data_IF_200173685315
#
_entry.id   IF_200173685315
#
_cell.length_a   1.000
_cell.length_b   1.000
_cell.length_c   1.000
_cell.angle_alpha   90.00
_cell.angle_beta   90.00
_cell.angle_gamma   90.00
#
_symmetry.space_group_name_H-M   'P 1'
#
loop_
_entity.id
_entity.type
_entity.pdbx_description
1 polymer ?
#
# COMPACT_ATOMS: atom_id res chain seq x y z
N UNK A 1 24.37 10.77 12.07
CA UNK A 1 23.30 10.19 12.13
C UNK A 1 22.15 11.03 10.46
N UNK A 2 21.69 12.68 10.50
CA UNK A 2 20.82 12.48 9.91
C UNK A 2 21.50 12.69 8.45
N UNK A 3 22.31 12.93 8.22
CA UNK A 3 23.47 12.72 6.92
C UNK A 3 23.73 11.13 6.39
N UNK A 4 23.13 10.15 7.31
CA UNK A 4 23.01 8.79 7.15
C UNK A 4 22.00 8.53 6.66
N UNK A 5 20.77 8.82 7.22
CA UNK A 5 19.54 8.81 7.06
C UNK A 5 19.05 9.54 5.74
N UNK A 6 19.38 10.91 5.13
CA UNK A 6 19.28 11.49 3.96
C UNK A 6 19.85 10.54 2.73
N UNK A 7 21.64 10.03 3.24
CA UNK A 7 21.71 8.91 1.96
C UNK A 7 20.99 8.12 1.83
N UNK A 8 20.71 7.41 2.77
CA UNK A 8 19.90 6.43 2.40
C UNK A 8 18.25 6.35 1.90
N UNK A 9 17.59 7.35 2.15
CA UNK A 9 16.65 8.09 1.33
C UNK A 9 16.89 8.44 0.08
N UNK A 10 18.07 8.80 -0.57
CA UNK A 10 18.49 9.37 -1.72
C UNK A 10 18.65 7.84 -2.97
N UNK A 11 18.86 6.72 -1.85
CA UNK A 11 19.14 5.59 -2.57
C UNK A 11 17.79 4.41 -2.27
N UNK A 12 16.73 5.37 -2.08
CA UNK A 12 15.40 4.41 -1.89
C UNK A 12 15.60 3.39 -0.89
N UNK A 13 16.36 3.38 0.01
CA UNK A 13 16.72 2.49 1.41
C UNK A 13 15.85 3.19 2.15
N UNK A 14 14.17 3.12 2.54
CA UNK A 14 13.11 3.56 3.01
C UNK A 14 13.01 2.80 4.30
N UNK A 15 12.99 1.51 4.49
CA UNK A 15 12.75 1.10 5.44
C UNK A 15 14.14 0.97 6.62
N UNK A 16 15.32 1.36 5.41
CA UNK A 16 16.23 1.06 7.08
C UNK A 16 16.34 2.78 7.32
N UNK A 17 16.15 3.70 6.48
CA UNK A 17 16.00 5.21 7.00
C UNK A 17 14.78 5.33 8.24
N UNK A 18 13.71 4.62 7.98
CA UNK A 18 12.67 4.77 9.19
C UNK A 18 12.93 4.38 10.05
N UNK A 19 13.53 2.86 10.12
CA UNK A 19 14.21 2.37 11.14
C UNK A 19 15.01 3.10 12.11
N UNK A 20 15.78 3.70 11.84
CA UNK A 20 16.79 4.96 12.55
C UNK A 20 16.10 5.37 12.61
N UNK A 21 15.16 6.50 12.23
CA UNK A 21 14.60 7.94 12.78
C UNK A 21 13.44 7.14 13.92
N UNK A 22 12.98 6.29 13.51
CA UNK A 22 12.01 6.11 14.65
C UNK A 22 12.32 5.49 16.10
N UNK A 23 13.94 4.81 16.14
CA UNK A 23 14.63 4.39 17.13
C UNK A 23 15.52 5.75 17.81
N UNK A 24 15.63 6.96 16.71
CA UNK A 24 15.69 7.90 17.67
C UNK A 24 14.70 8.99 18.52
N UNK A 25 13.88 8.83 17.34
CA UNK A 25 12.16 9.20 18.42
C UNK A 25 11.99 8.66 19.45
N UNK A 26 12.33 7.43 19.89
CA UNK A 26 12.21 6.40 20.99
C UNK A 26 13.24 7.02 22.28
N UNK A 27 14.22 7.54 21.80
CA UNK A 27 15.90 7.19 22.27
C UNK A 27 15.69 8.45 23.53
N UNK A 28 15.20 9.84 22.54
CA UNK A 28 15.51 11.06 23.29
C UNK A 28 13.68 12.15 23.30
N UNK A 29 13.91 12.88 24.04
CA UNK A 29 12.68 13.54 24.59
C UNK A 29 11.65 14.80 24.02
N UNK A 30 12.70 15.42 23.21
CA UNK A 30 12.77 16.64 22.13
C UNK A 30 13.36 16.33 21.13
N UNK A 31 12.51 16.44 20.36
CA UNK A 31 13.11 16.34 18.70
C UNK A 31 12.92 17.61 18.00
N UNK A 32 13.72 17.45 16.71
CA UNK A 32 13.79 18.59 15.60
C UNK A 32 12.90 18.46 14.69
N UNK A 33 12.59 19.39 14.38
CA UNK A 33 11.56 19.19 13.25
C UNK A 33 11.78 18.29 11.86
N UNK A 34 13.24 18.33 11.77
CA UNK A 34 13.89 17.86 10.57
C UNK A 34 13.65 15.99 10.32
N UNK A 35 13.66 15.44 11.97
CA UNK A 35 13.73 13.60 12.37
C UNK A 35 11.91 13.76 11.46
N UNK A 36 10.79 14.69 11.57
CA UNK A 36 10.16 14.14 11.81
C UNK A 36 9.70 14.44 10.36
N UNK A 37 9.90 15.29 9.49
CA UNK A 37 9.99 15.57 8.25
C UNK A 37 10.89 14.45 7.58
N UNK A 38 11.82 13.85 7.63
CA UNK A 38 12.45 12.56 6.88
C UNK A 38 11.66 11.52 7.39
N UNK A 39 10.73 11.32 8.33
CA UNK A 39 9.89 10.53 8.69
C UNK A 39 8.95 10.09 7.94
N UNK A 40 8.10 11.41 7.80
CA UNK A 40 7.65 11.21 6.47
C UNK A 40 7.40 11.05 5.41
N UNK A 41 8.60 11.60 4.93
CA UNK A 41 9.20 11.24 3.25
C UNK A 41 9.73 9.92 3.28
N UNK A 42 10.22 9.10 4.68
CA UNK A 42 10.23 7.79 4.28
C UNK A 42 9.20 7.25 3.87
N UNK A 43 8.12 7.21 4.80
CA UNK A 43 6.80 6.61 4.64
C UNK A 43 5.91 7.49 3.05
N UNK A 44 6.17 8.56 2.71
CA UNK A 44 5.60 8.61 2.01
C UNK A 44 6.38 8.27 0.17
N UNK A 45 7.97 8.00 0.65
CA UNK A 45 8.62 7.39 -0.41
C UNK A 45 8.46 5.64 -0.80
N UNK A 46 7.70 5.00 0.53
CA UNK A 46 7.64 3.40 0.73
C UNK A 46 6.18 3.64 -0.20
N UNK A 47 5.31 4.44 -0.08
CA UNK A 47 3.71 4.55 -1.19
C UNK A 47 2.99 4.69 0.17
N UNK A 48 3.22 4.45 1.69
CA UNK A 48 2.61 4.41 2.90
C UNK A 48 2.19 5.84 3.46
N UNK A 49 1.41 6.89 2.48
CA UNK A 49 0.79 7.93 2.56
C UNK A 49 0.27 8.21 3.64
N UNK A 50 -0.54 7.49 4.51
CA UNK A 50 -1.34 7.74 5.56
C UNK A 50 -0.48 8.34 6.75
N UNK A 51 0.58 6.68 7.15
CA UNK A 51 1.91 7.01 7.71
C UNK A 51 2.71 8.43 7.55
N UNK A 52 3.05 8.90 6.45
CA UNK A 52 3.44 10.36 6.11
C UNK A 52 2.55 11.19 6.26
N UNK A 53 1.30 11.51 6.10
CA UNK A 53 0.67 12.40 6.92
C UNK A 53 0.75 12.34 8.40
N UNK A 54 0.74 11.31 8.78
CA UNK A 54 0.53 11.60 10.27
C UNK A 54 1.80 11.54 11.02
N UNK A 55 2.84 10.78 10.54
CA UNK A 55 4.58 11.82 11.03
C UNK A 55 4.44 13.08 10.84
N UNK A 56 4.32 13.44 10.01
CA UNK A 56 4.28 15.19 9.67
C UNK A 56 3.45 15.53 10.74
N UNK A 57 2.12 15.98 10.95
CA UNK A 57 1.06 16.23 12.32
C UNK A 57 1.33 15.65 13.62
N UNK A 58 2.13 14.25 13.79
CA UNK A 58 3.40 14.63 15.09
C UNK A 58 4.42 15.48 14.79
N UNK A 59 4.96 16.00 14.17
CA UNK A 59 5.85 16.49 14.04
C UNK A 59 5.73 17.99 14.55
N UNK A 60 3.79 18.28 13.41
CA UNK A 60 3.65 19.95 14.17
C UNK A 60 3.18 20.16 15.50
N UNK A 61 3.02 19.12 15.77
CA UNK A 61 2.29 19.01 17.88
C UNK A 61 3.94 18.64 18.38
N UNK A 62 4.42 18.44 18.41
CA UNK A 62 5.82 17.80 19.29
C UNK A 62 7.22 18.17 18.89
N UNK A 63 7.60 18.83 17.87
CA UNK A 63 8.76 19.22 17.47
C UNK A 63 8.58 20.94 18.39
N UNK A 64 9.70 21.23 18.26
CA UNK A 64 10.35 22.25 19.51
C UNK A 64 9.78 23.21 18.54
N UNK A 65 10.35 23.85 17.11
CA UNK A 65 9.95 24.34 15.62
C UNK A 65 8.57 23.67 14.84
N UNK A 66 8.01 24.30 14.20
CA UNK A 66 7.37 23.58 12.97
C UNK A 66 8.47 23.45 11.75
N UNK A 67 9.40 24.33 11.32
CA UNK A 67 10.16 24.29 10.52
C UNK A 67 9.60 24.45 9.11
N UNK A 68 9.97 23.03 7.94
CA UNK A 68 9.12 22.81 6.55
C UNK A 68 7.61 21.87 7.20
N UNK A 69 7.33 21.70 8.15
CA UNK A 69 6.46 20.44 8.48
C UNK A 69 5.03 20.81 7.76
N UNK A 70 4.96 21.89 7.72
CA UNK A 70 3.31 22.50 6.90
C UNK A 70 3.31 22.51 5.99
N UNK A 71 4.50 21.97 5.09
CA UNK A 71 4.84 22.20 3.38
C UNK A 71 4.34 21.00 3.27
N UNK A 72 5.21 20.10 4.17
CA UNK A 72 5.43 18.52 3.89
C UNK A 72 3.97 18.07 4.04
N UNK A 73 3.25 18.15 5.45
CA UNK A 73 2.07 17.96 5.18
C UNK A 73 1.10 18.14 4.51
N UNK A 74 1.07 19.52 3.73
CA UNK A 74 0.61 20.13 3.00
C UNK A 74 0.26 18.65 1.26
N UNK A 75 1.83 18.77 0.81
CA UNK A 75 2.16 18.16 -0.22
C UNK A 75 1.89 16.48 0.08
N UNK A 76 2.05 15.91 1.33
CA UNK A 76 1.45 14.64 1.44
C UNK A 76 0.21 14.53 1.71
N UNK A 77 -0.42 15.71 2.23
CA UNK A 77 -2.66 15.73 1.44
C UNK A 77 -2.56 15.34 0.64
N UNK A 78 -1.83 16.20 -0.64
CA UNK A 78 -2.32 16.26 -2.10
C UNK A 78 -2.02 14.44 -2.56
N UNK A 79 -1.22 14.17 -2.06
CA UNK A 79 -1.27 12.58 -2.63
C UNK A 79 -2.14 11.74 -1.67
N UNK A 80 -2.43 12.14 -0.99
CA UNK A 80 -3.77 11.21 0.06
C UNK A 80 -5.14 11.52 -0.84
N UNK A 81 -5.53 12.33 -0.96
CA UNK A 81 -6.18 13.30 -1.76
C UNK A 81 -6.44 12.65 -3.45
N UNK A 82 -5.16 12.25 -3.75
CA UNK A 82 -5.06 11.50 -5.20
C UNK A 82 -5.33 10.28 -4.79
N UNK A 83 -5.23 9.51 -3.85
CA UNK A 83 -5.71 7.89 -3.62
C UNK A 83 -7.16 8.32 -3.94
N UNK A 84 -7.76 8.72 -2.99
CA UNK A 84 -8.97 9.09 -2.40
C UNK A 84 -9.80 9.22 -3.92
N UNK A 85 -9.43 10.26 -4.59
CA UNK A 85 -10.07 10.05 -6.02
C UNK A 85 -9.72 9.12 -6.51
N UNK A 86 -8.76 8.66 -6.93
CA UNK A 86 -8.72 7.24 -7.43
C UNK A 86 -9.48 5.99 -7.38
N UNK A 87 -9.92 6.06 -5.91
CA UNK A 87 -10.91 5.00 -5.27
C UNK A 87 -11.83 5.48 -5.74
N UNK A 88 -12.74 6.96 -6.02
CA UNK A 88 -14.03 6.93 -6.27
C UNK A 88 -13.95 6.74 -7.80
N UNK A 89 -13.08 7.75 -8.77
CA UNK A 89 -13.38 6.82 -10.19
C UNK A 89 -13.08 5.72 -10.70
N UNK A 90 -12.47 4.80 -9.87
CA UNK A 90 -12.43 2.96 -10.16
C UNK A 90 -13.64 3.23 -10.02
N UNK A 91 -14.52 3.18 -8.67
CA UNK A 91 -15.47 2.79 -8.44
C UNK A 91 -16.84 3.59 -8.74
N UNK A 92 -16.61 4.65 -9.93
CA UNK A 92 -17.44 5.27 -11.39
C UNK A 92 -17.25 4.25 -12.54
N UNK A 93 -16.40 3.26 -12.85
CA UNK A 93 -15.36 2.98 -13.63
C UNK A 93 -14.57 3.46 -14.75
N UNK A 94 -13.90 4.22 -14.23
CA UNK A 94 -12.88 5.08 -14.85
C UNK A 94 -11.52 4.00 -14.52
N UNK A 95 -10.76 4.08 -15.29
CA UNK A 95 -9.41 3.04 -15.63
C UNK A 95 -8.32 3.42 -15.87
N UNK A 96 -8.51 4.88 -16.52
CA UNK A 96 -6.64 5.81 -17.10
C UNK A 96 -6.92 6.92 -16.58
N UNK A 97 -7.41 7.14 -15.97
CA UNK A 97 -6.95 8.65 -15.09
C UNK A 97 -5.76 9.32 -14.75
N UNK A 98 -5.38 10.31 -14.24
CA UNK A 98 -3.91 10.70 -13.44
C UNK A 98 -4.31 9.74 -11.77
N UNK A 99 -5.09 9.99 -11.47
CA UNK A 99 -5.77 9.66 -9.91
C UNK A 99 -5.32 7.88 -10.16
N UNK A 100 -6.15 7.53 -11.12
CA UNK A 100 -5.74 5.76 -10.93
C UNK A 100 -4.71 5.43 -11.15
N UNK A 101 -4.03 6.21 -12.20
CA UNK A 101 -2.60 6.08 -12.97
C UNK A 101 -1.53 5.96 -11.36
N UNK A 102 -1.84 7.94 -10.55
CA UNK A 102 -1.31 7.43 -9.34
C UNK A 102 -1.79 6.38 -8.34
N UNK A 103 -2.66 6.02 -7.64
CA UNK A 103 -2.89 4.79 -7.06
C UNK A 103 -1.87 3.54 -7.62
N UNK A 104 -2.07 3.18 -8.76
CA UNK A 104 -1.70 1.97 -9.20
C UNK A 104 -0.13 2.39 -9.07
N UNK A 105 0.51 3.11 -9.16
CA UNK A 105 2.09 3.19 -9.24
C UNK A 105 2.57 3.38 -7.19
N UNK A 106 1.35 3.93 -6.62
CA UNK A 106 1.64 4.22 -5.09
C UNK A 106 1.23 2.51 -4.55
N UNK A 107 0.65 1.50 -5.25
CA UNK A 107 0.46 -0.18 -4.91
C UNK A 107 1.60 -0.61 -5.33
N UNK A 108 2.24 -0.41 -6.47
CA UNK A 108 3.29 -0.63 -6.76
C UNK A 108 4.70 -0.09 -5.69
N UNK A 109 4.83 1.17 -5.50
CA UNK A 109 6.05 1.58 -4.05
C UNK A 109 5.67 0.84 -2.93
N UNK A 110 4.45 0.40 -2.55
CA UNK A 110 4.47 -0.72 -1.64
C UNK A 110 4.22 -1.66 -1.42
N UNK A 111 4.37 -2.82 -2.60
CA UNK A 111 4.92 -4.75 -2.64
C UNK A 111 6.46 -4.13 -2.97
N UNK A 112 6.91 -2.71 -3.87
CA UNK A 112 8.32 -3.00 -3.82
C UNK A 112 9.16 -2.82 -2.84
N UNK A 113 8.34 -1.68 -1.74
CA UNK A 113 9.07 -1.51 -0.10
C UNK A 113 8.17 -2.84 0.58
N UNK A 114 7.92 -3.91 0.18
CA UNK A 114 7.50 -5.10 1.11
C UNK A 114 6.96 -4.17 2.25
N UNK A 115 5.93 -3.47 1.70
CA UNK A 115 4.73 -2.90 2.89
C UNK A 115 3.27 -3.74 2.53
N UNK A 116 3.76 -5.14 2.65
CA UNK A 116 2.95 -5.75 2.11
C UNK A 116 1.11 -5.95 2.88
N UNK A 117 1.44 -5.22 3.95
CA UNK A 117 -0.14 -5.39 4.69
C UNK A 117 -1.27 -4.18 4.28
N UNK A 118 -0.44 -2.93 4.74
CA UNK A 118 -1.05 -2.14 3.32
C UNK A 118 -0.95 -1.74 1.94
N UNK A 119 -0.11 -3.08 1.25
CA UNK A 119 -0.96 -2.86 0.14
C UNK A 119 -1.87 -3.79 -0.37
N UNK A 120 -1.74 -5.06 0.83
CA UNK A 120 -3.01 -5.78 0.70
C UNK A 120 -4.20 -4.54 0.58
N UNK A 121 -4.56 -3.70 2.04
CA UNK A 121 -5.33 -3.18 2.51
C UNK A 121 -5.60 -2.30 1.10
N UNK A 122 -4.72 -1.55 0.77
CA UNK A 122 -5.26 -0.38 -0.69
C UNK A 122 -6.13 -1.47 -1.48
N UNK A 123 -5.27 -2.32 -1.65
CA UNK A 123 -5.92 -3.75 -3.19
C UNK A 123 -6.82 -3.86 -2.76
N UNK A 124 -7.75 -3.92 -1.73
CA UNK A 124 -8.51 -4.29 -1.04
C UNK A 124 -9.84 -2.95 -1.25
N UNK A 125 -9.58 -2.10 -1.10
CA UNK A 125 -10.24 -1.28 -1.28
C UNK A 125 -10.86 -0.98 -2.79
N UNK A 126 -9.20 -1.55 -3.67
CA UNK A 126 -9.78 -1.07 -4.93
C UNK A 126 -10.94 -2.46 -5.52
N UNK A 127 -9.75 -3.69 -5.21
CA UNK A 127 -11.04 -4.97 -5.76
C UNK A 127 -12.75 -4.32 -5.42
N UNK A 128 -13.03 -3.48 -4.00
CA UNK A 128 -14.35 -3.86 -3.71
C UNK A 128 -15.17 -2.72 -4.54
N UNK A 129 -14.03 -0.95 -4.42
CA UNK A 129 -14.30 -0.11 -5.40
C UNK A 129 -14.49 -0.85 -7.21
N UNK A 130 -13.84 -1.63 -7.44
CA UNK A 130 -13.93 -2.17 -8.79
C UNK A 130 -15.31 -2.71 -9.19
N UNK A 131 -15.65 -3.64 -8.33
CA UNK A 131 -16.68 -5.08 -8.32
C UNK A 131 -16.40 -5.65 -9.99
N UNK A 132 -17.69 -5.68 -10.60
CA UNK A 132 -17.99 -5.78 -11.22
C UNK A 132 -18.02 -4.66 -13.05
N UNK A 133 -17.77 -3.45 -12.29
CA UNK A 133 -18.16 -2.24 -13.37
C UNK A 133 -17.38 -2.28 -14.41
N UNK A 134 -15.97 -2.32 -14.21
CA UNK A 134 -15.25 -2.53 -15.30
C UNK A 134 -14.42 -3.34 -15.60
N UNK A 135 -13.66 -4.31 -16.75
CA UNK A 135 -13.10 -4.97 -17.07
C UNK A 135 -11.70 -5.12 -17.48
N UNK A 136 -11.31 -3.24 -17.50
CA UNK A 136 -10.01 -3.11 -18.04
C UNK A 136 -9.09 -2.90 -16.68
N UNK A 137 -9.58 -3.10 -15.76
CA UNK A 137 -8.26 -3.07 -14.53
C UNK A 137 -7.94 -4.37 -14.23
N UNK A 138 -6.83 -4.97 -14.60
CA UNK A 138 -6.64 -5.80 -14.79
C UNK A 138 -5.28 -6.20 -13.33
N UNK A 139 -4.55 -4.73 -13.35
CA UNK A 139 -3.86 -4.85 -12.71
C UNK A 139 -3.53 -4.43 -11.22
N UNK A 140 -5.47 -4.69 -10.83
CA UNK A 140 -5.64 -5.35 -9.32
C UNK A 140 -5.22 -6.40 -8.98
N UNK A 141 -5.68 -7.17 -9.28
CA UNK A 141 -5.47 -8.57 -9.24
C UNK A 141 -4.44 -8.91 -9.61
N UNK A 142 -3.62 -8.79 -10.77
CA UNK A 142 -2.03 -8.91 -11.10
C UNK A 142 -1.31 -8.31 -9.75
N UNK A 143 -1.33 -7.17 -9.10
CA UNK A 143 -0.53 -7.11 -7.73
C UNK A 143 -0.98 -7.60 -6.28
N UNK A 144 -1.90 -8.16 -6.62
CA UNK A 144 -2.17 -9.13 -5.60
C UNK A 144 -1.74 -10.67 -5.66
N UNK A 145 -1.91 -10.90 -6.86
CA UNK A 145 -0.50 -12.40 -7.82
C UNK A 145 0.59 -11.76 -6.88
N UNK A 146 1.30 -10.95 -6.89
CA UNK A 146 2.79 -10.43 -6.87
C UNK A 146 2.46 -10.37 -5.03
N UNK A 147 2.19 -10.19 -4.49
CA UNK A 147 1.83 -10.13 -2.85
C UNK A 147 1.88 -11.76 -2.40
N UNK A 148 0.66 -12.43 -3.41
CA UNK A 148 0.30 -13.54 -2.99
C UNK A 148 1.31 -14.85 -2.68
N UNK A 149 1.87 -14.51 -4.04
CA UNK A 149 3.26 -15.61 -4.23
C UNK A 149 4.52 -14.76 -3.76
N UNK A 150 4.93 -14.08 -3.31
CA UNK A 150 5.92 -13.84 -2.65
C UNK A 150 6.09 -14.10 -1.48
N UNK A 151 7.17 -14.92 -1.18
CA UNK A 151 7.84 -15.31 -0.39
C UNK A 151 7.89 -14.46 1.78
N UNK A 152 8.20 -13.01 0.84
CA UNK A 152 7.92 -12.50 2.04
C UNK A 152 6.97 -12.38 2.74
N UNK A 153 5.72 -12.14 2.01
CA UNK A 153 4.61 -12.09 2.23
C UNK A 153 3.83 -13.45 2.49
N UNK A 154 4.53 -14.99 2.79
CA UNK A 154 3.62 -15.81 2.83
C UNK A 154 2.97 -15.57 4.32
N UNK A 155 3.49 -15.18 5.43
CA UNK A 155 2.67 -15.07 6.54
C UNK A 155 1.01 -14.26 6.12
N UNK A 156 0.89 -13.18 5.58
CA UNK A 156 -0.41 -12.66 4.88
C UNK A 156 -1.10 -13.27 4.39
N UNK A 157 -0.93 -14.63 3.97
CA UNK A 157 -2.17 -14.79 3.46
C UNK A 157 -3.19 -15.49 3.59
N UNK A 158 -3.30 -15.86 4.83
CA UNK A 158 -4.56 -15.46 5.53
C UNK A 158 -5.53 -14.43 5.23
N UNK A 159 -4.72 -13.26 4.72
CA UNK A 159 -5.63 -11.75 4.67
C UNK A 159 -6.02 -11.92 3.60
N UNK A 160 -6.04 -12.99 2.30
CA UNK A 160 -6.68 -13.34 1.37
C UNK A 160 -7.72 -14.12 1.30
N UNK A 161 -9.00 -13.18 1.44
CA UNK A 161 -10.14 -14.02 1.38
C UNK A 161 -10.92 -14.21 0.31
N UNK A 162 -12.25 -14.16 0.24
CA UNK A 162 -12.82 -14.67 -1.49
C UNK A 162 -12.79 -13.71 -2.09
N UNK A 163 -13.07 -12.55 -1.62
CA UNK A 163 -12.58 -11.03 -2.91
C UNK A 163 -11.28 -11.25 -3.29
N UNK A 164 -10.24 -10.89 -2.34
CA UNK A 164 -8.93 -10.76 -3.46
C UNK A 164 -8.69 -12.02 -4.20
N UNK A 165 -8.66 -13.40 -3.75
CA UNK A 165 -8.20 -14.41 -4.47
C UNK A 165 -8.91 -14.00 -5.87
N UNK A 166 -10.80 -13.76 -5.92
CA UNK A 166 -11.61 -13.77 -6.81
C UNK A 166 -10.91 -12.70 -8.43
N UNK A 167 -10.16 -11.48 -7.30
CA UNK A 167 -9.50 -10.74 -8.50
C UNK A 167 -8.65 -11.23 -8.58
N UNK A 168 -7.77 -12.19 -8.17
CA UNK A 168 -6.20 -12.91 -8.74
C UNK A 168 -6.94 -13.80 -10.25
N UNK A 169 -8.03 -14.35 -9.36
CA UNK A 169 -8.75 -15.83 -11.06
C UNK A 169 -9.32 -14.49 -12.50
N UNK A 170 -9.64 -12.90 -11.70
CA UNK A 170 -10.13 -12.70 -12.76
C UNK A 170 -9.16 -12.29 -13.56
N UNK A 171 -8.11 -11.46 -13.33
CA UNK A 171 -6.22 -11.28 -13.49
C UNK A 171 -6.09 -12.46 -14.81
N UNK A 172 -5.93 -13.67 -14.38
CA UNK A 172 -5.64 -14.97 -14.81
C UNK A 172 -6.78 -15.23 -16.21
N UNK A 173 -8.19 -15.22 -15.80
CA UNK A 173 -9.09 -15.33 -16.60
C UNK A 173 -8.94 -14.32 -17.84
N UNK A 174 -8.57 -13.09 -17.72
CA UNK A 174 -8.40 -12.13 -18.64
C UNK A 174 -7.29 -11.92 -19.18
N UNK A 175 -6.27 -12.10 -18.66
CA UNK A 175 -5.08 -11.94 -19.85
C UNK A 175 -4.77 -13.71 -19.86
N UNK A 176 -5.65 -14.73 -20.09
CA UNK A 176 -4.96 -15.88 -20.70
C UNK A 176 -4.56 -16.70 -20.39
N UNK A 177 -4.11 -16.99 -19.14
CA UNK A 177 -3.13 -16.85 -18.11
C UNK A 177 -3.66 -18.86 -17.60
N UNK A 178 -4.61 -19.27 -17.59
CA UNK A 178 -5.07 -20.15 -17.06
C UNK A 178 -4.29 -21.04 -17.22
N UNK A 179 -3.34 -21.68 -17.37
CA UNK A 179 -2.12 -23.00 -17.84
C UNK A 179 -1.09 -22.34 -16.50
N UNK A 180 -0.86 -21.02 -16.31
CA UNK A 180 0.26 -20.99 -15.48
C UNK A 180 -0.35 -21.78 -13.97
N UNK A 181 0.52 -22.90 -13.58
CA UNK A 181 0.59 -23.33 -12.17
C UNK A 181 0.23 -22.89 -10.93
N UNK A 182 0.23 -21.37 -11.03
CA UNK A 182 -0.48 -20.37 -10.15
C UNK A 182 -2.14 -20.37 -9.48
N UNK A 183 -2.36 -20.16 -11.34
CA UNK A 183 -4.09 -20.21 -10.74
C UNK A 183 -4.65 -21.65 -10.70
N UNK A 184 -4.19 -22.93 -10.35
CA UNK A 184 -4.64 -23.79 -9.67
C UNK A 184 -4.53 -23.75 -8.26
N UNK A 185 -3.22 -23.28 -8.22
CA UNK A 185 -3.12 -22.76 -6.37
C UNK A 185 -4.40 -21.40 -5.95
N UNK A 186 -4.35 -20.95 -6.48
CA UNK A 186 -5.68 -19.79 -6.20
C UNK A 186 -6.62 -20.26 -6.51
N UNK A 187 -6.95 -20.95 -7.37
CA UNK A 187 -8.20 -22.02 -7.47
C UNK A 187 -8.82 -22.74 -6.20
N UNK A 188 -8.14 -23.56 -6.16
CA UNK A 188 -8.43 -24.18 -4.68
C UNK A 188 -8.27 -24.06 -3.33
N UNK A 189 -7.31 -22.88 -3.68
CA UNK A 189 -7.48 -21.99 -2.24
C UNK A 189 -8.78 -21.34 -2.16
N UNK A 190 -9.46 -21.13 -3.02
CA UNK A 190 -10.45 -20.16 -3.00
C UNK A 190 -11.59 -21.30 -2.78
N UNK A 191 -11.79 -22.46 -3.27
CA UNK A 191 -12.49 -23.47 -2.64
C UNK A 191 -12.67 -23.64 -1.62
N UNK A 192 -11.48 -23.68 -0.91
CA UNK A 192 -11.37 -24.02 0.49
C UNK A 192 -12.24 -23.08 1.35
N UNK A 193 -11.67 -21.38 1.10
CA UNK A 193 -12.40 -20.19 1.74
C UNK A 193 -14.25 -20.43 1.84
N UNK A 194 -14.45 -20.74 0.78
CA UNK A 194 -15.73 -21.12 0.59
C UNK A 194 -16.52 -22.56 1.29
N UNK A 195 -15.84 -23.17 1.08
CA UNK A 195 -16.46 -24.43 2.35
C UNK A 195 -16.44 -24.03 3.55
N UNK A 196 -14.98 -23.66 4.33
CA UNK A 196 -14.95 -22.74 5.85
C UNK A 196 -16.15 -21.87 6.02
N UNK A 197 -16.18 -21.09 5.05
CA UNK A 197 -17.83 -19.96 5.45
C UNK A 197 -19.26 -20.73 5.38
N UNK A 198 -19.34 -22.01 4.72
CA UNK A 198 -20.65 -22.64 4.60
C UNK A 198 -20.68 -23.31 6.11
N UNK A 199 -19.81 -23.45 6.48
CA UNK A 199 -20.38 -24.25 8.11
C UNK A 199 -20.37 -23.43 9.53
N UNK A 200 -20.30 -21.90 9.17
CA UNK A 200 -21.13 -21.38 10.38
C UNK A 200 -22.44 -20.94 10.00
N UNK A 201 -23.62 -22.20 11.08
CA UNK A 201 -25.09 -21.36 11.15
C UNK A 201 -25.12 -19.92 10.95
N UNK A 202 -25.76 -19.67 10.82
CA UNK A 202 -26.35 -18.06 10.46
C UNK A 202 -27.63 -18.05 11.93
#
# INVERSE_FOLDING_TARGET
>A
MINTVVSKIRKHNYKEAQEILINVLKADQKHSPKIFELLSDCYFGMGDIREAVAAAELGIREAITEGNLRSTLFSHQQGLNKINEGLKEVKAGGYNTEAILFIKDNCKKLIANECFEVAIYQLRNLAEARMIKTTKILWIGQLLKEVYFSSKAKKLRAEFDELLLSEILFYYLKSCKLFEPEYNVVREELKKVKSEESIIPS
#
